data_IF_114013578058
#
_entry.id   IF_114013578058
#
_cell.length_a   1.000
_cell.length_b   1.000
_cell.length_c   1.000
_cell.angle_alpha   90.00
_cell.angle_beta   90.00
_cell.angle_gamma   90.00
#
_symmetry.space_group_name_H-M   'P 1'
#
loop_
_entity.id
_entity.type
_entity.pdbx_description
1 polymer ?
#
# COMPACT_ATOMS: atom_id res chain seq x y z
N UNK A 1 30.08 -11.85 3.09
CA UNK A 1 29.25 -11.94 4.54
C UNK A 1 27.86 -12.10 4.61
N UNK A 2 27.44 -13.13 3.69
CA UNK A 2 25.67 -13.46 3.19
C UNK A 2 24.80 -13.12 4.29
N UNK A 3 24.81 -13.89 5.20
CA UNK A 3 23.89 -13.58 6.93
C UNK A 3 23.81 -12.20 7.29
N UNK A 4 24.96 -11.12 7.36
CA UNK A 4 24.67 -9.97 7.43
C UNK A 4 24.17 -9.28 7.01
N UNK A 5 24.03 -9.29 5.78
CA UNK A 5 23.48 -8.31 4.40
C UNK A 5 22.02 -9.22 4.59
N UNK A 6 21.74 -10.13 4.68
CA UNK A 6 20.58 -10.49 4.76
C UNK A 6 19.53 -9.77 6.18
N UNK A 7 20.56 -10.41 7.24
CA UNK A 7 19.91 -9.48 8.47
C UNK A 7 19.31 -8.28 8.45
N UNK A 8 20.05 -7.54 8.03
CA UNK A 8 20.37 -5.93 8.02
C UNK A 8 19.10 -5.42 6.70
N UNK A 9 18.32 -6.29 5.98
CA UNK A 9 17.31 -6.08 5.11
C UNK A 9 16.13 -5.80 5.78
N UNK A 10 15.95 -5.53 7.47
CA UNK A 10 14.86 -5.05 7.56
C UNK A 10 13.87 -3.89 7.48
N UNK A 11 14.93 -2.87 7.06
CA UNK A 11 14.64 -1.25 6.32
C UNK A 11 13.78 -1.90 4.75
N UNK A 12 14.40 -2.62 4.10
CA UNK A 12 13.76 -2.95 3.10
C UNK A 12 12.02 -3.67 2.77
N UNK A 13 12.46 -4.49 4.05
CA UNK A 13 10.98 -4.66 4.07
C UNK A 13 10.00 -4.10 4.56
N UNK A 14 8.92 -2.71 3.61
CA UNK A 14 8.16 -2.01 3.96
C UNK A 14 8.32 -0.32 3.21
N UNK A 15 9.50 -0.80 2.30
CA UNK A 15 9.66 -0.27 1.48
C UNK A 15 8.36 -0.17 0.37
N UNK A 16 8.18 1.03 -0.72
CA UNK A 16 7.12 0.84 -1.33
C UNK A 16 7.58 0.30 -2.54
N UNK A 17 8.05 0.06 -3.14
CA UNK A 17 8.92 -1.40 -4.17
C UNK A 17 8.70 -2.27 -3.55
N UNK A 18 8.97 -2.68 -2.13
CA UNK A 18 8.93 -4.23 -1.65
C UNK A 18 7.63 -4.11 -2.02
N UNK A 19 6.46 -3.16 -1.09
CA UNK A 19 4.92 -3.45 -0.68
C UNK A 19 4.31 -3.79 -2.02
N UNK A 20 4.78 -3.40 -3.14
CA UNK A 20 4.31 -3.30 -4.43
C UNK A 20 4.36 -4.58 -5.05
N UNK A 21 5.99 -4.90 -5.24
CA UNK A 21 5.92 -6.65 -5.17
C UNK A 21 5.14 -7.51 -4.45
N UNK A 22 5.42 -7.26 -3.50
CA UNK A 22 4.04 -8.64 -2.04
C UNK A 22 2.39 -8.27 -2.92
N UNK A 23 2.02 -7.01 -3.21
CA UNK A 23 0.92 -6.49 -3.77
C UNK A 23 0.53 -7.39 -4.94
N UNK A 24 1.29 -7.55 -6.02
CA UNK A 24 1.14 -7.99 -7.06
C UNK A 24 1.20 -10.01 -7.36
N UNK A 25 2.00 -9.98 -6.19
CA UNK A 25 1.78 -11.34 -6.06
C UNK A 25 0.54 -11.86 -4.78
N UNK A 26 0.05 -11.03 -3.97
CA UNK A 26 -0.74 -11.70 -3.55
C UNK A 26 -2.71 -11.49 -4.19
N UNK A 27 -3.57 -12.10 -3.91
CA UNK A 27 -4.62 -12.21 -4.26
C UNK A 27 -5.23 -10.95 -3.01
N UNK A 28 -5.23 -10.33 -2.40
CA UNK A 28 -5.36 -9.41 -1.36
C UNK A 28 -4.13 -8.09 -1.16
N UNK A 29 -5.18 -7.09 -0.60
CA UNK A 29 -4.49 -5.45 -0.41
C UNK A 29 -3.17 -6.14 0.10
N UNK A 30 -2.13 -5.31 -0.49
CA UNK A 30 -1.10 -4.83 1.26
C UNK A 30 -1.50 -3.81 1.78
N UNK A 31 -2.04 -3.29 0.95
CA UNK A 31 -1.90 -1.67 2.08
C UNK A 31 -3.53 -1.71 2.45
N UNK A 32 -3.62 -0.98 3.82
CA UNK A 32 -5.10 -0.51 3.87
C UNK A 32 -5.55 0.21 3.15
N UNK A 33 -7.13 0.63 2.88
CA UNK A 33 -7.95 1.69 2.26
C UNK A 33 -7.78 2.91 3.05
N UNK A 34 -7.36 3.87 2.20
CA UNK A 34 -7.53 5.21 2.95
C UNK A 34 -8.27 5.46 3.75
N UNK A 35 -8.52 5.58 4.88
CA UNK A 35 -9.36 6.05 5.98
C UNK A 35 -9.61 7.49 6.56
N UNK A 36 -10.79 7.91 6.15
CA UNK A 36 -11.22 9.16 5.89
C UNK A 36 -11.29 9.50 4.95
N UNK A 37 -12.15 10.83 4.41
CA UNK A 37 -11.82 11.46 2.98
C UNK A 37 -13.27 12.26 2.81
N UNK A 38 -13.48 13.06 1.99
CA UNK A 38 -14.98 13.79 1.49
C UNK A 38 -15.59 13.01 0.95
N UNK A 39 -16.09 11.24 1.35
CA UNK A 39 -16.96 10.52 0.67
C UNK A 39 -18.38 10.68 0.82
N UNK A 40 -18.57 11.92 1.44
CA UNK A 40 -20.29 12.20 2.13
C UNK A 40 -19.64 13.54 1.38
N UNK A 41 -18.99 14.56 1.38
CA UNK A 41 -18.97 15.96 0.57
C UNK A 41 -19.79 16.11 -0.32
N UNK A 42 -20.46 17.29 -0.65
CA UNK A 42 -21.05 17.56 -2.12
C UNK A 42 -20.18 17.20 -3.06
N UNK A 43 -18.97 18.09 -3.22
CA UNK A 43 -17.80 17.98 -4.32
C UNK A 43 -17.57 16.19 -4.66
N UNK A 44 -17.91 15.57 -3.88
CA UNK A 44 -17.60 13.72 -4.64
C UNK A 44 -18.42 13.44 -4.71
N UNK A 45 -19.74 13.66 -4.33
CA UNK A 45 -21.08 13.01 -4.60
C UNK A 45 -21.67 13.82 -6.01
N UNK A 46 -21.05 14.76 -6.68
CA UNK A 46 -21.30 15.52 -7.47
C UNK A 46 -20.23 14.73 -8.87
N UNK A 47 -19.48 14.48 -8.31
CA UNK A 47 -18.25 13.97 -9.19
C UNK A 47 -18.77 12.49 -9.61
N UNK A 48 -19.66 11.80 -8.88
CA UNK A 48 -19.49 10.50 -9.23
C UNK A 48 -20.37 10.08 -10.45
N UNK A 49 -20.18 8.99 -11.73
CA UNK A 49 -20.81 8.84 -12.42
C UNK A 49 -22.33 7.82 -12.07
N UNK A 50 -23.37 8.57 -12.30
CA UNK A 50 -24.65 8.15 -12.00
C UNK A 50 -24.92 6.38 -12.70
#
# INVERSE_FOLDING_TARGET
MKVRDATNKAWELGNDSFIEQVANTLSRRAKPLPQGGDRRSKAFNSSKPK
#
